data_IF_480662998384
#
_entry.id   IF_480662998384
#
_cell.length_a   1.000
_cell.length_b   1.000
_cell.length_c   1.000
_cell.angle_alpha   90.00
_cell.angle_beta   90.00
_cell.angle_gamma   90.00
#
_symmetry.space_group_name_H-M   'P 1'
#
loop_
_entity.id
_entity.type
_entity.pdbx_description
1 polymer ?
#
# COMPACT_ATOMS: atom_id res chain seq x y z
N UNK A 1 18.56 -10.91 -0.79
CA UNK A 1 18.82 -12.39 0.41
C UNK A 1 16.98 -12.47 0.62
N UNK A 2 17.18 -14.12 1.64
CA UNK A 2 15.71 -14.71 1.76
C UNK A 2 15.84 -14.13 3.31
N UNK A 3 14.40 -13.83 3.48
CA UNK A 3 13.78 -14.13 5.34
C UNK A 3 14.48 -15.15 5.88
N UNK A 4 14.19 -15.31 6.83
CA UNK A 4 13.99 -16.24 7.08
C UNK A 4 13.11 -18.02 6.95
N UNK A 5 12.06 -17.51 6.31
CA UNK A 5 11.13 -18.32 5.32
C UNK A 5 11.51 -18.44 3.88
N UNK A 6 12.96 -18.49 3.54
CA UNK A 6 13.02 -18.74 2.31
C UNK A 6 12.71 -18.19 1.09
N UNK A 7 11.39 -17.35 1.56
CA UNK A 7 11.18 -15.72 0.68
C UNK A 7 12.16 -14.36 0.65
N UNK A 8 11.98 -14.51 -0.57
CA UNK A 8 12.80 -12.85 -1.34
C UNK A 8 12.21 -11.22 -1.03
N UNK A 9 12.75 -10.88 -0.43
CA UNK A 9 12.37 -9.59 -0.12
C UNK A 9 13.47 -8.70 -1.26
N UNK A 10 12.57 -8.93 -2.50
CA UNK A 10 13.58 -8.01 -3.42
C UNK A 10 13.04 -6.58 -3.78
N UNK A 11 13.89 -5.69 -3.77
CA UNK A 11 13.90 -4.03 -4.44
C UNK A 11 14.41 -3.98 -5.66
N UNK A 12 13.89 -4.29 -6.59
CA UNK A 12 14.00 -3.58 -8.19
C UNK A 12 13.35 -3.11 -8.68
N UNK A 13 14.45 -1.96 -9.46
CA UNK A 13 13.66 -0.87 -10.83
C UNK A 13 13.86 -1.39 -12.16
N UNK A 14 12.81 -0.72 -12.84
CA UNK A 14 12.94 -1.28 -14.37
C UNK A 14 13.24 0.28 -14.70
N UNK A 15 14.56 0.83 -15.33
CA UNK A 15 14.41 2.01 -16.27
C UNK A 15 13.34 1.99 -17.28
N UNK A 16 12.85 3.22 -17.37
CA UNK A 16 11.90 3.26 -18.01
C UNK A 16 11.80 4.76 -18.73
N UNK A 17 13.00 5.88 -18.36
CA UNK A 17 13.55 6.91 -18.78
C UNK A 17 13.47 6.75 -20.28
N UNK A 18 12.96 7.69 -20.99
CA UNK A 18 12.84 7.80 -22.80
C UNK A 18 14.50 7.99 -23.00
N UNK A 19 15.20 8.94 -22.07
CA UNK A 19 16.72 8.93 -22.80
C UNK A 19 17.62 7.79 -22.61
N UNK A 20 17.35 7.02 -21.86
CA UNK A 20 18.19 5.28 -21.35
C UNK A 20 17.39 4.13 -21.72
N UNK A 21 16.10 4.09 -22.11
CA UNK A 21 15.23 2.84 -22.62
C UNK A 21 15.72 2.20 -23.81
N UNK A 22 16.58 1.16 -23.67
CA UNK A 22 16.42 0.36 -24.46
C UNK A 22 15.54 -1.11 -24.28
N UNK A 23 14.97 -1.11 -25.32
CA UNK A 23 13.44 -2.28 -25.38
C UNK A 23 13.91 -3.50 -25.31
N UNK A 24 15.18 -3.36 -26.19
CA UNK A 24 15.52 -4.76 -26.45
C UNK A 24 16.58 -5.70 -25.10
N UNK A 25 17.41 -4.19 -24.46
CA UNK A 25 17.65 -5.02 -23.28
C UNK A 25 17.55 -3.68 -21.86
N UNK A 26 16.06 -3.98 -21.72
CA UNK A 26 15.68 -3.23 -20.31
C UNK A 26 16.90 -3.36 -19.39
N UNK A 27 16.93 -2.42 -18.65
CA UNK A 27 17.89 -1.74 -17.60
C UNK A 27 17.31 -2.73 -16.23
N UNK A 28 17.77 -3.07 -15.55
CA UNK A 28 16.83 -3.24 -14.55
C UNK A 28 17.92 -3.43 -13.05
N UNK A 29 17.84 -2.83 -11.99
CA UNK A 29 18.46 -2.33 -10.99
C UNK A 29 18.33 -3.24 -10.10
N UNK A 30 18.94 -4.19 -9.49
CA UNK A 30 18.72 -4.79 -8.08
C UNK A 30 19.47 -4.11 -6.98
N UNK A 31 17.90 -3.66 -5.56
CA UNK A 31 18.93 -3.07 -4.74
C UNK A 31 18.81 -3.70 -3.76
N UNK A 32 18.37 -4.81 -3.67
CA UNK A 32 18.16 -6.11 -2.85
C UNK A 32 18.95 -6.33 -1.76
N UNK A 33 20.47 -5.86 -1.73
CA UNK A 33 21.59 -5.84 -0.91
C UNK A 33 22.00 -4.53 -0.29
N UNK A 34 21.42 -3.54 -0.62
CA UNK A 34 21.92 -2.31 -0.26
C UNK A 34 20.13 -1.49 0.50
N UNK A 35 19.72 -2.12 0.02
CA UNK A 35 18.42 -1.23 0.34
C UNK A 35 17.44 -2.62 0.44
N UNK A 36 17.31 -2.77 1.83
CA UNK A 36 16.66 -4.64 1.97
C UNK A 36 15.26 -3.69 2.68
N UNK A 37 13.78 -4.53 2.46
CA UNK A 37 13.04 -4.33 2.76
C UNK A 37 12.89 -4.65 4.41
N UNK A 38 12.69 -3.74 5.30
CA UNK A 38 12.11 -4.14 6.57
C UNK A 38 11.37 -5.13 7.01
N UNK A 39 10.41 -5.79 5.89
CA UNK A 39 9.75 -6.69 6.27
C UNK A 39 9.29 -7.59 4.98
N UNK A 40 9.01 -8.35 5.56
CA UNK A 40 8.15 -9.32 4.14
C UNK A 40 6.50 -8.12 4.48
N UNK A 41 6.25 -7.78 2.69
CA UNK A 41 5.21 -7.28 2.49
C UNK A 41 4.17 -7.58 1.21
N UNK A 42 3.42 -8.86 1.56
CA UNK A 42 2.41 -9.91 0.91
C UNK A 42 1.41 -8.57 0.91
N UNK A 43 0.88 -8.40 -0.49
CA UNK A 43 -0.29 -8.51 -0.84
C UNK A 43 -0.35 -6.35 -0.33
N UNK A 44 0.46 -6.02 0.32
CA UNK A 44 0.83 -4.85 0.39
C UNK A 44 0.74 -3.61 -0.34
N UNK A 45 0.31 -2.35 -0.28
CA UNK A 45 0.17 -1.23 -1.02
C UNK A 45 0.91 -0.15 -0.78
N UNK A 46 1.86 0.36 -2.34
CA UNK A 46 3.06 1.27 -2.34
C UNK A 46 2.34 2.33 -2.57
N UNK A 47 3.24 3.53 -2.47
CA UNK A 47 2.22 4.71 -2.90
C UNK A 47 3.30 5.70 -2.67
N UNK A 48 3.66 6.87 -3.61
CA UNK A 48 4.86 8.23 -3.59
C UNK A 48 4.11 8.95 -2.62
N UNK A 49 4.58 9.51 -1.88
CA UNK A 49 4.69 10.46 -1.06
C UNK A 49 6.07 11.53 -0.32
N UNK A 50 5.76 12.56 0.10
CA UNK A 50 6.46 13.61 0.81
C UNK A 50 6.33 14.63 -0.31
N UNK A 51 6.80 15.52 0.60
CA UNK A 51 6.86 17.04 0.04
C UNK A 51 7.18 17.25 -1.40
N UNK A 52 8.36 16.40 -2.17
CA UNK A 52 9.17 16.54 -3.33
C UNK A 52 8.47 15.12 -4.07
N UNK A 53 8.09 14.45 -3.25
CA UNK A 53 7.47 12.83 -4.05
C UNK A 53 8.62 12.00 -4.10
N UNK A 54 9.59 12.21 -3.39
CA UNK A 54 10.81 11.52 -2.99
C UNK A 54 10.50 10.31 -2.16
N UNK A 55 9.49 9.99 -1.68
CA UNK A 55 9.77 8.86 -0.10
C UNK A 55 8.79 7.66 -1.21
N UNK A 56 8.98 6.61 -1.14
CA UNK A 56 7.48 5.24 -1.21
C UNK A 56 7.10 5.36 0.06
N UNK A 57 5.86 5.15 0.37
CA UNK A 57 5.18 4.88 1.41
C UNK A 57 4.77 3.19 1.35
N UNK A 58 5.28 2.34 1.91
CA UNK A 58 4.74 1.05 2.05
C UNK A 58 3.74 0.77 3.20
N UNK A 59 2.59 0.24 2.51
CA UNK A 59 1.22 -0.09 3.95
C UNK A 59 1.27 -1.45 4.04
N UNK A 60 1.73 -2.03 5.18
CA UNK A 60 1.62 -3.63 5.21
C UNK A 60 0.95 -3.70 6.40
N UNK A 61 0.91 -4.97 6.57
CA UNK A 61 0.50 -6.08 7.52
C UNK A 61 1.00 -6.75 8.70
N UNK A 62 2.47 -6.79 7.92
CA UNK A 62 3.75 -7.58 8.91
C UNK A 62 4.18 -6.75 9.52
N UNK A 63 5.10 -7.07 10.51
CA UNK A 63 6.26 -6.31 11.31
C UNK A 63 7.65 -7.12 10.64
N UNK A 64 8.47 -6.46 10.97
CA UNK A 64 10.01 -7.02 10.65
C UNK A 64 10.34 -8.51 11.42
N UNK A 65 9.31 -8.95 12.74
CA UNK A 65 9.48 -10.44 12.58
C UNK A 65 8.45 -11.73 12.05
N UNK A 66 7.81 -11.05 10.91
CA UNK A 66 6.78 -11.31 10.25
C UNK A 66 6.09 -11.53 10.75
N UNK A 67 5.28 -11.24 11.78
CA UNK A 67 3.90 -11.08 12.96
C UNK A 67 2.87 -10.62 12.49
N UNK A 68 1.70 -10.50 12.00
CA UNK A 68 0.81 -10.10 11.88
C UNK A 68 0.68 -9.10 12.86
N UNK A 69 0.35 -7.69 12.31
CA UNK A 69 -0.12 -6.42 13.61
C UNK A 69 -1.55 -6.17 13.68
N UNK A 70 -1.94 -5.72 14.86
CA UNK A 70 -3.02 -4.96 14.44
C UNK A 70 -3.58 -3.56 13.84
N UNK A 71 -2.36 -2.69 13.65
CA UNK A 71 -2.88 -1.57 12.51
C UNK A 71 -2.10 -1.61 11.41
N UNK A 72 -2.02 -1.05 10.60
CA UNK A 72 -1.50 -0.92 9.26
C UNK A 72 -0.16 -0.83 9.64
N UNK A 73 1.08 -1.05 9.35
CA UNK A 73 2.59 -0.81 9.46
C UNK A 73 3.08 0.22 8.33
N UNK A 74 3.39 1.01 8.60
CA UNK A 74 4.16 2.12 7.27
C UNK A 74 5.64 1.96 7.45
N UNK A 75 5.61 1.28 6.09
CA UNK A 75 7.42 1.81 6.37
C UNK A 75 7.84 2.80 5.07
N UNK A 76 8.19 3.68 5.23
CA UNK A 76 8.88 4.53 4.39
C UNK A 76 10.26 4.05 3.63
N UNK A 77 10.33 4.76 2.10
CA UNK A 77 11.27 4.39 1.24
C UNK A 77 12.25 5.45 0.63
N UNK A 78 13.50 6.08 1.24
CA UNK A 78 13.51 7.00 0.50
C UNK A 78 14.06 7.13 -1.22
N UNK A 79 13.94 7.74 -1.83
CA UNK A 79 14.51 7.10 -3.12
C UNK A 79 16.08 7.79 -3.36
N UNK A 80 16.26 9.05 -2.80
CA UNK A 80 17.53 9.30 -2.60
C UNK A 80 18.82 8.76 -2.16
N UNK A 81 18.60 8.74 -1.08
CA UNK A 81 19.01 7.72 0.07
C UNK A 81 19.39 6.39 -0.41
N UNK A 82 18.41 5.94 -0.71
CA UNK A 82 17.60 4.70 -0.86
C UNK A 82 17.52 3.29 0.45
N UNK A 83 17.00 4.27 1.62
CA UNK A 83 17.40 4.01 2.87
C UNK A 83 15.50 3.16 3.10
N UNK A 84 15.66 2.62 3.63
CA UNK A 84 13.98 2.24 4.11
C UNK A 84 14.06 2.71 5.70
N UNK A 85 12.87 3.34 6.17
CA UNK A 85 12.75 3.39 8.07
C UNK A 85 11.28 3.10 7.76
N UNK A 86 10.82 3.03 9.27
CA UNK A 86 9.83 2.66 9.62
C UNK A 86 8.99 3.89 10.66
N UNK A 87 8.90 5.04 10.04
CA UNK A 87 8.25 6.40 10.74
C UNK A 87 7.63 5.97 11.83
N UNK A 88 7.22 7.06 13.06
CA UNK A 88 6.36 7.21 14.24
C UNK A 88 5.00 7.97 13.01
N UNK A 89 3.85 6.97 13.38
CA UNK A 89 2.36 7.49 12.44
C UNK A 89 1.73 7.82 13.56
N UNK A 90 0.35 9.14 13.01
CA UNK A 90 0.06 9.30 14.44
C UNK A 90 -1.53 9.14 13.84
N UNK A 91 -2.31 9.83 14.59
CA UNK A 91 -3.78 9.94 14.25
C UNK A 91 -4.63 8.80 14.52
N UNK A 92 -5.73 8.64 13.52
CA UNK A 92 -6.93 7.61 13.58
C UNK A 92 -6.34 6.21 12.95
N UNK A 93 -5.23 5.33 14.20
CA UNK A 93 -4.59 4.24 13.02
C UNK A 93 -5.54 3.04 12.41
N UNK A 94 -5.58 2.61 10.89
CA UNK A 94 -6.30 1.84 10.78
C UNK A 94 -5.64 0.39 10.84
N UNK A 95 -7.03 0.07 11.05
CA UNK A 95 -6.98 -1.30 11.19
C UNK A 95 -5.95 -2.46 10.63
N UNK A 96 -5.12 -3.30 11.02
CA UNK A 96 -4.14 -3.55 9.96
C UNK A 96 -4.73 -4.63 8.77
N UNK A 97 -4.44 -4.83 7.76
CA UNK A 97 -4.87 -4.97 6.23
C UNK A 97 -4.28 -5.77 5.31
N UNK A 98 -4.51 -6.04 4.13
CA UNK A 98 -3.98 -6.65 2.80
C UNK A 98 -4.61 -6.41 1.84
N UNK A 99 -4.08 -6.78 0.44
CA UNK A 99 -5.25 -7.01 -1.06
C UNK A 99 -5.80 -5.61 -0.78
N UNK A 100 -5.70 -4.35 -0.90
CA UNK A 100 -6.25 -3.10 -1.28
C UNK A 100 -5.06 -2.37 -2.10
N UNK A 101 -5.51 -1.59 -2.67
CA UNK A 101 -4.85 -0.49 -3.44
C UNK A 101 -4.88 0.77 -2.67
N UNK A 102 -4.27 1.24 -2.54
CA UNK A 102 -4.14 2.65 -2.02
C UNK A 102 -3.42 3.75 -3.40
N UNK A 103 -3.97 4.67 -2.87
CA UNK A 103 -3.64 5.88 -4.23
C UNK A 103 -2.98 7.31 -3.42
N UNK A 104 -2.05 7.54 -4.06
CA UNK A 104 -1.96 9.15 -3.74
C UNK A 104 -2.07 10.61 -4.80
N UNK A 105 -2.50 11.47 -3.82
CA UNK A 105 -2.68 13.24 -4.85
C UNK A 105 -1.65 13.64 -5.08
N UNK A 106 -1.55 14.67 -5.62
CA UNK A 106 -0.24 16.13 -5.62
C UNK A 106 0.10 16.83 -4.20
N UNK A 107 -0.81 16.10 -3.18
CA UNK A 107 -1.09 17.30 -1.70
C UNK A 107 0.10 16.69 -0.85
N UNK A 108 0.72 15.23 -1.30
CA UNK A 108 0.95 13.97 -0.37
C UNK A 108 -0.25 13.55 0.42
N UNK A 109 -1.21 12.99 0.34
CA UNK A 109 -2.44 12.46 0.94
C UNK A 109 -2.42 11.08 0.03
N UNK A 110 -2.49 9.79 0.68
CA UNK A 110 -2.56 8.52 0.62
C UNK A 110 -3.89 8.39 0.73
N UNK A 111 -4.72 7.81 -0.20
CA UNK A 111 -6.00 7.57 0.31
C UNK A 111 -6.34 5.77 0.15
N UNK A 112 -6.98 5.03 1.59
CA UNK A 112 -6.88 3.68 1.60
C UNK A 112 -8.17 3.13 2.00
N UNK A 113 -8.56 2.33 1.30
CA UNK A 113 -9.98 2.32 1.35
C UNK A 113 -10.01 0.37 1.00
N UNK A 114 -10.55 -0.07 2.30
CA UNK A 114 -11.33 -1.54 2.07
C UNK A 114 -10.09 -2.50 2.26
N UNK A 115 -9.64 -3.65 1.47
CA UNK A 115 -9.01 -4.32 2.06
C UNK A 115 -9.25 -5.67 3.09
N UNK A 116 -8.66 -6.66 3.54
CA UNK A 116 -8.69 -7.56 4.29
C UNK A 116 -7.52 -7.67 4.93
N UNK A 117 -8.68 -7.87 6.47
CA UNK A 117 -7.71 -8.30 7.51
C UNK A 117 -7.70 -9.41 7.92
N UNK A 118 -6.26 -10.05 7.89
CA UNK A 118 -6.11 -11.46 7.66
C UNK A 118 -6.09 -11.93 9.15
N UNK A 119 -6.10 -11.40 10.30
CA UNK A 119 -6.39 -11.60 11.42
C UNK A 119 -7.90 -12.24 12.10
N UNK A 120 -8.88 -11.62 11.62
CA UNK A 120 -9.93 -12.07 11.54
C UNK A 120 -10.60 -12.67 10.49
N UNK A 121 -10.01 -12.56 8.92
CA UNK A 121 -10.97 -13.15 7.95
C UNK A 121 -11.79 -11.85 7.18
N UNK A 122 -12.05 -10.72 7.86
CA UNK A 122 -12.90 -9.85 7.41
C UNK A 122 -12.19 -8.93 6.19
N UNK A 123 -13.46 -8.59 5.37
CA UNK A 123 -13.40 -7.85 3.97
C UNK A 123 -13.77 -6.37 4.72
N UNK A 124 -12.96 -5.40 4.56
CA UNK A 124 -13.47 -3.89 4.91
C UNK A 124 -14.14 -2.91 4.06
N UNK A 125 -14.76 -1.72 4.46
CA UNK A 125 -15.47 -1.09 3.38
C UNK A 125 -15.22 0.33 4.14
N UNK A 126 -14.37 0.52 4.91
CA UNK A 126 -13.97 2.01 5.85
C UNK A 126 -12.80 2.96 4.94
N UNK A 127 -12.58 4.08 4.74
CA UNK A 127 -11.45 4.76 4.31
C UNK A 127 -10.89 5.51 5.46
N UNK A 128 -9.62 4.93 4.87
CA UNK A 128 -8.47 6.33 5.67
C UNK A 128 -7.79 7.19 4.67
N UNK A 129 -7.13 8.32 5.35
CA UNK A 129 -6.47 9.42 4.83
C UNK A 129 -5.17 9.44 5.07
N UNK A 130 -3.91 8.82 4.63
CA UNK A 130 -2.18 9.33 5.05
C UNK A 130 -1.84 10.70 4.50
N UNK A 131 -1.85 11.45 5.64
CA UNK A 131 -0.83 12.88 5.44
C UNK A 131 0.29 12.71 5.33
N UNK A 132 0.83 12.38 4.39
CA UNK A 132 2.82 11.72 3.77
C UNK A 132 3.43 12.73 4.19
N UNK A 133 3.33 14.26 4.33
CA UNK A 133 3.61 15.10 4.90
C UNK A 133 4.03 15.26 6.75
N UNK A 134 2.93 15.17 7.03
CA UNK A 134 2.56 14.73 8.66
C UNK A 134 3.16 13.45 9.12
N UNK A 135 2.51 13.07 8.40
CA UNK A 135 2.78 11.11 8.74
C UNK A 135 1.38 10.79 9.55
N UNK A 136 0.60 11.41 9.63
CA UNK A 136 -0.71 11.36 9.91
C UNK A 136 -1.96 10.77 9.66
N UNK A 137 -2.63 10.08 10.03
CA UNK A 137 -3.64 9.21 9.61
C UNK A 137 -4.92 9.67 10.00
N UNK A 138 -6.20 10.25 8.99
CA UNK A 138 -6.94 10.71 9.30
C UNK A 138 -8.32 9.56 8.63
N UNK A 139 -9.41 9.00 9.54
CA UNK A 139 -10.52 8.02 9.19
C UNK A 139 -11.46 9.27 8.20
N UNK A 140 -11.14 8.75 6.94
CA UNK A 140 -12.03 9.23 6.18
C UNK A 140 -14.02 9.06 6.44
N UNK A 141 -14.56 9.77 5.84
CA UNK A 141 -16.22 9.98 6.08
C UNK A 141 -16.95 8.90 6.08
N UNK A 142 -18.09 8.30 6.27
CA UNK A 142 -18.76 6.81 6.37
C UNK A 142 -19.52 7.09 5.51
N UNK A 143 -19.62 7.74 4.38
CA UNK A 143 -20.51 7.89 3.60
C UNK A 143 -20.56 7.34 2.60
N UNK A 144 -21.80 6.58 2.65
CA UNK A 144 -22.87 5.60 1.92
C UNK A 144 -22.18 4.00 1.42
N UNK A 145 -21.15 3.84 2.35
CA UNK A 145 -20.83 2.73 1.97
C UNK A 145 -20.48 1.88 1.18
N UNK A 146 -19.42 1.94 0.10
CA UNK A 146 -19.51 1.11 -1.03
C UNK A 146 -19.50 -0.04 -0.72
N UNK A 147 -19.69 -1.06 -1.22
CA UNK A 147 -19.49 -2.24 -0.53
C UNK A 147 -18.13 -2.82 -0.07
N UNK A 148 -18.13 -3.86 0.72
CA UNK A 148 -16.59 -4.24 0.81
C UNK A 148 -15.92 -4.83 0.22
N UNK A 149 -14.20 -4.68 -0.51
CA UNK A 149 -13.85 -4.50 -1.50
C UNK A 149 -12.18 -5.33 -1.06
N UNK A 150 -12.08 -5.90 -1.32
CA UNK A 150 -10.56 -6.65 -1.96
C UNK A 150 -9.49 -7.07 -2.86
N UNK A 151 -8.74 -7.20 -3.54
CA UNK A 151 -8.31 -7.86 -4.29
C UNK A 151 -8.98 -6.93 -5.85
N UNK A 152 -8.84 -5.65 -5.65
CA UNK A 152 -9.52 -4.64 -6.57
C UNK A 152 -8.54 -3.22 -7.17
N UNK A 153 -8.39 -2.88 -7.87
CA UNK A 153 -7.22 -2.03 -8.46
C UNK A 153 -8.10 -0.53 -8.34
N UNK A 154 -7.22 0.80 -8.14
CA UNK A 154 -7.58 2.06 -7.76
C UNK A 154 -6.64 2.96 -8.80
N UNK A 155 -7.81 3.80 -9.31
CA UNK A 155 -6.95 5.05 -10.10
C UNK A 155 -7.35 6.26 -9.49
N UNK A 156 -6.53 7.29 -8.99
CA UNK A 156 -6.86 8.37 -8.88
C UNK A 156 -7.01 9.61 -10.21
N UNK A 157 -7.94 10.20 -10.54
CA UNK A 157 -7.87 10.78 -11.81
C UNK A 157 -7.70 12.34 -11.46
N UNK A 158 -7.31 13.18 -12.42
CA UNK A 158 -7.31 14.14 -12.71
C UNK A 158 -8.23 15.24 -12.12
N UNK A 159 -9.69 15.12 -12.25
CA UNK A 159 -10.73 15.92 -10.94
C UNK A 159 -10.56 15.48 -9.61
N UNK A 160 -9.85 14.45 -8.91
CA UNK A 160 -9.77 14.29 -8.00
C UNK A 160 -10.83 12.72 -7.48
N UNK A 161 -11.41 12.45 -7.90
CA UNK A 161 -12.23 11.21 -8.15
C UNK A 161 -11.16 9.92 -7.77
N UNK A 162 -11.60 9.30 -7.33
CA UNK A 162 -10.91 8.00 -7.01
C UNK A 162 -11.81 6.51 -7.71
N UNK A 163 -11.58 5.98 -9.12
CA UNK A 163 -12.63 5.06 -9.47
C UNK A 163 -11.49 3.73 -9.13
N UNK A 164 -12.18 2.73 -8.52
CA UNK A 164 -12.11 1.46 -7.68
C UNK A 164 -12.89 0.76 -9.03
N UNK A 165 -12.31 -0.55 -9.42
CA UNK A 165 -12.28 -1.44 -10.29
C UNK A 165 -11.89 -2.93 -9.76
N UNK A 166 -12.89 -4.25 -9.98
CA UNK A 166 -12.45 -5.18 -9.78
C UNK A 166 -13.35 -5.56 -8.41
N UNK A 167 -12.71 -6.57 -7.80
CA UNK A 167 -13.85 -7.68 -7.19
C UNK A 167 -14.22 -7.05 -5.44
N UNK A 168 -15.57 -6.56 -5.48
CA UNK A 168 -16.74 -6.73 -4.08
C UNK A 168 -16.19 -8.13 -3.89
N UNK A 169 -16.17 -8.43 -2.38
CA UNK A 169 -16.27 -9.55 -1.94
C UNK A 169 -17.55 -9.24 -1.00
N UNK A 170 -18.38 -9.98 -2.49
CA UNK A 170 -20.01 -10.11 -1.92
C UNK A 170 -19.65 -11.71 -1.53
N UNK A 171 -19.47 -12.59 -0.44
CA UNK A 171 -20.25 -13.27 0.29
C UNK A 171 -21.64 -13.22 0.58
N UNK A 172 -22.55 -13.19 -0.71
CA UNK A 172 -23.63 -13.48 -0.61
C UNK A 172 -23.70 -14.77 -0.09
N UNK A 173 -23.87 -15.26 1.21
CA UNK A 173 -24.66 -16.40 1.74
C UNK A 173 -25.69 -15.55 1.71
N UNK A 174 -26.10 -16.85 0.89
CA UNK A 174 -27.32 -16.89 0.36
C UNK A 174 -28.66 -16.72 1.40
N UNK A 175 -28.98 -15.57 1.19
CA UNK A 175 -30.10 -15.23 2.40
C UNK A 175 -31.06 -14.31 1.16
N UNK A 176 -32.38 -14.66 1.37
CA UNK A 176 -33.50 -13.79 0.70
C UNK A 176 -33.44 -13.92 -0.81
N UNK A 177 -34.00 -15.57 -1.53
CA UNK A 177 -35.67 -15.43 -1.31
C UNK A 177 -36.07 -14.63 -2.92
N UNK A 178 -36.43 -15.14 -3.90
CA UNK A 178 -37.66 -14.44 -4.66
C UNK A 178 -37.84 -16.13 -5.67
#
# INVERSE_FOLDING_TARGET
>A
MYDNDGHKTDNIYLDVNPSSLDINQPKWTDLTQNAQTPSRSPFASACLGGANKDIIFLLGHLDPNNSITNYTIVYAFNTTSQIWSNPQVNGSLPLSRQQFQAVSDSDGKIYMFGGFKAATSVVLNDNFIFNSLNLNWIKGPALNASPARVDFSATLLNNGLILYFGSTNVRILNKFAF
#
